data_IF_717725160935
#
_entry.id   IF_717725160935
#
_cell.length_a   1.000
_cell.length_b   1.000
_cell.length_c   1.000
_cell.angle_alpha   90.00
_cell.angle_beta   90.00
_cell.angle_gamma   90.00
#
_symmetry.space_group_name_H-M   'P 1'
#
loop_
_entity.id
_entity.type
_entity.pdbx_description
1 polymer ?
#
# COMPACT_ATOMS: atom_id res chain seq x y z
N UNK A 1 -21.96 36.07 22.83
CA UNK A 1 -22.14 35.21 21.82
C UNK A 1 -20.43 34.85 21.67
N UNK A 2 -19.67 35.46 21.37
CA UNK A 2 -18.10 35.62 20.49
C UNK A 2 -17.08 34.30 21.88
N UNK A 3 -17.40 34.65 23.17
CA UNK A 3 -16.37 34.31 24.23
C UNK A 3 -16.94 32.48 23.90
N UNK A 4 -18.04 32.29 24.17
CA UNK A 4 -18.49 30.81 24.29
C UNK A 4 -18.36 30.09 23.18
N UNK A 5 -18.30 30.66 22.04
CA UNK A 5 -18.44 30.34 20.75
C UNK A 5 -16.18 30.61 21.04
N UNK A 6 -15.61 30.89 21.16
CA UNK A 6 -14.08 30.77 21.55
C UNK A 6 -13.38 29.28 22.43
N UNK A 7 -14.37 29.07 23.22
CA UNK A 7 -14.28 28.27 24.27
C UNK A 7 -14.73 26.55 23.53
N UNK A 8 -15.76 26.60 23.06
CA UNK A 8 -15.69 25.43 22.11
C UNK A 8 -15.05 25.55 21.24
N UNK A 9 -14.56 26.35 20.32
CA UNK A 9 -13.18 26.15 19.24
C UNK A 9 -11.79 25.38 19.78
N UNK A 10 -11.51 25.85 21.37
CA UNK A 10 -10.58 25.37 22.41
C UNK A 10 -10.41 24.31 22.74
N UNK A 11 -11.76 23.98 23.30
CA UNK A 11 -12.15 22.10 23.40
C UNK A 11 -12.14 21.39 22.36
N UNK A 12 -12.16 21.63 20.96
CA UNK A 12 -12.41 21.22 19.79
C UNK A 12 -10.75 20.91 19.59
N UNK A 13 -11.02 21.70 19.09
CA UNK A 13 -8.89 21.66 18.92
C UNK A 13 -7.90 21.14 19.98
N UNK A 14 -8.29 21.28 20.97
CA UNK A 14 -7.79 20.52 21.90
C UNK A 14 -7.94 18.89 22.06
N UNK A 15 -9.11 18.54 21.52
CA UNK A 15 -9.43 17.15 21.39
C UNK A 15 -8.72 16.71 20.28
N UNK A 16 -8.36 17.22 19.43
CA UNK A 16 -8.02 17.13 18.01
C UNK A 16 -6.29 16.75 18.48
N UNK A 17 -5.82 17.74 19.07
CA UNK A 17 -4.52 17.39 19.08
C UNK A 17 -4.02 16.14 20.28
N UNK A 18 -5.09 15.75 21.45
CA UNK A 18 -5.23 14.95 21.80
C UNK A 18 -5.00 13.56 21.21
N UNK A 19 -6.19 13.14 20.04
CA UNK A 19 -6.53 12.57 19.29
C UNK A 19 -5.08 12.32 18.18
N UNK A 20 -4.87 13.34 18.21
CA UNK A 20 -3.05 13.13 16.80
C UNK A 20 -2.07 12.49 17.41
N UNK A 21 -1.80 12.94 18.58
CA UNK A 21 -0.87 12.24 19.91
C UNK A 21 -1.14 10.84 19.81
N UNK A 22 -2.42 10.56 20.37
CA UNK A 22 -2.74 8.85 20.80
C UNK A 22 -2.91 8.15 19.34
N UNK A 23 -3.37 8.56 18.20
CA UNK A 23 -3.07 8.12 17.03
C UNK A 23 -2.33 8.40 16.40
N UNK A 24 -0.62 8.41 16.43
CA UNK A 24 1.03 8.75 15.51
C UNK A 24 0.30 7.83 14.52
N UNK A 25 0.85 7.77 13.43
CA UNK A 25 1.61 7.91 12.04
C UNK A 25 2.44 6.56 12.85
N UNK A 26 2.66 5.61 12.30
CA UNK A 26 4.04 4.68 12.39
C UNK A 26 4.26 3.83 11.53
N UNK A 27 5.20 3.63 10.93
CA UNK A 27 5.61 2.90 9.49
C UNK A 27 6.05 1.01 9.94
N UNK A 28 4.96 0.54 8.89
CA UNK A 28 5.13 -0.67 8.72
C UNK A 28 5.67 -1.07 7.25
N UNK A 29 7.14 -2.39 7.45
CA UNK A 29 7.40 -2.64 6.32
C UNK A 29 6.91 -3.97 5.67
N UNK A 30 6.49 -4.24 4.60
CA UNK A 30 6.14 -5.53 3.85
C UNK A 30 7.57 -6.06 3.02
N UNK A 31 8.23 -7.15 3.53
CA UNK A 31 8.91 -7.90 2.96
C UNK A 31 8.37 -9.23 2.53
N UNK A 32 8.95 -9.04 1.06
CA UNK A 32 8.91 -10.84 0.28
C UNK A 32 9.83 -11.20 -0.79
N UNK A 33 10.51 -12.08 -0.41
CA UNK A 33 11.56 -12.41 -0.68
C UNK A 33 12.83 -11.66 -0.51
N UNK A 34 13.21 -11.00 -1.67
CA UNK A 34 14.68 -9.94 -1.51
C UNK A 34 13.85 -7.87 -1.96
N UNK A 35 12.29 -7.89 -2.00
CA UNK A 35 11.50 -6.79 -2.16
C UNK A 35 10.96 -6.61 -0.95
N UNK A 36 11.22 -4.95 -0.94
CA UNK A 36 10.87 -4.02 0.43
C UNK A 36 9.96 -3.28 0.02
N UNK A 37 9.27 -2.77 1.02
CA UNK A 37 8.71 -1.64 1.09
C UNK A 37 8.15 -0.83 2.08
N UNK A 38 7.71 0.06 2.39
CA UNK A 38 7.80 0.61 3.93
C UNK A 38 6.02 1.50 3.39
N UNK A 39 4.91 1.48 4.22
CA UNK A 39 3.69 2.23 4.40
C UNK A 39 3.62 3.07 6.04
N UNK A 40 3.09 3.72 5.87
CA UNK A 40 2.47 4.72 7.26
C UNK A 40 1.42 4.28 7.45
N UNK A 41 0.85 4.04 8.85
CA UNK A 41 -0.14 3.61 9.33
C UNK A 41 -0.47 3.99 10.55
N UNK A 42 -1.88 4.68 11.00
CA UNK A 42 -2.24 5.26 11.75
C UNK A 42 -2.56 4.00 13.52
N UNK A 43 -2.20 3.78 14.66
CA UNK A 43 -2.85 3.05 15.61
C UNK A 43 -3.99 2.61 15.50
N UNK A 44 -5.09 3.30 15.26
CA UNK A 44 -6.09 2.74 14.87
C UNK A 44 -6.93 2.25 13.29
N UNK A 45 -5.93 2.33 12.34
CA UNK A 45 -6.31 2.04 11.15
C UNK A 45 -5.86 0.50 11.08
N UNK A 46 -6.85 -0.17 10.18
CA UNK A 46 -6.50 -1.64 10.12
C UNK A 46 -5.56 -2.27 9.37
N UNK A 47 -4.58 -3.34 9.53
CA UNK A 47 -3.57 -3.93 9.46
C UNK A 47 -4.22 -4.68 7.31
N UNK A 48 -3.26 -4.15 6.31
CA UNK A 48 -3.63 -4.86 5.22
C UNK A 48 -5.02 -4.37 3.99
N UNK A 49 -5.37 -2.93 4.80
CA UNK A 49 -6.41 -2.27 4.71
C UNK A 49 -6.09 -0.52 3.85
N UNK A 50 -6.63 -0.37 2.92
CA UNK A 50 -6.44 1.43 1.80
C UNK A 50 -4.96 1.22 1.02
N UNK A 51 -5.21 2.90 0.39
CA UNK A 51 -4.28 2.81 -0.52
C UNK A 51 -2.95 2.34 -0.38
N UNK A 52 -2.73 3.25 0.71
CA UNK A 52 -1.15 2.61 1.58
C UNK A 52 -0.19 1.06 1.51
N UNK A 53 -1.36 0.74 2.08
CA UNK A 53 -0.62 -0.83 1.55
C UNK A 53 -0.95 -0.86 0.30
N UNK A 54 -1.60 -1.37 -0.72
CA UNK A 54 -2.07 -1.39 -1.33
C UNK A 54 -0.76 -0.79 -2.41
N UNK A 55 -0.42 0.58 -2.36
CA UNK A 55 0.36 0.68 -3.80
C UNK A 55 1.91 0.50 -2.78
N UNK A 56 2.28 0.23 -1.39
CA UNK A 56 3.62 -0.76 -1.40
C UNK A 56 3.60 -2.38 -1.53
N UNK A 57 2.42 -2.97 -1.85
CA UNK A 57 2.22 -3.94 -2.29
C UNK A 57 2.89 -4.16 -3.95
N UNK A 58 2.04 -2.80 -4.46
CA UNK A 58 2.21 -2.55 -5.99
C UNK A 58 3.94 -2.24 -6.26
N UNK A 59 4.51 -1.63 -5.32
CA UNK A 59 6.33 -1.14 -5.30
C UNK A 59 6.87 -2.68 -5.14
N UNK A 60 6.48 -3.72 -4.04
CA UNK A 60 7.00 -5.19 -4.12
C UNK A 60 7.03 -5.81 -5.24
N UNK A 61 5.83 -5.75 -5.89
CA UNK A 61 5.01 -6.52 -7.07
C UNK A 61 6.55 -6.32 -8.38
N UNK A 62 6.30 -4.40 -8.63
CA UNK A 62 7.46 -4.02 -9.26
C UNK A 62 8.88 -4.39 -9.07
N UNK A 63 9.36 -4.39 -7.80
CA UNK A 63 10.90 -5.33 -7.94
C UNK A 63 10.46 -6.43 -8.32
N UNK A 64 9.84 -7.58 -7.51
CA UNK A 64 9.71 -8.53 -8.00
C UNK A 64 9.63 -9.08 -8.96
N UNK A 65 8.83 -8.25 -10.00
CA UNK A 65 9.20 -7.99 -11.49
C UNK A 65 10.60 -8.11 -12.22
N UNK A 66 11.28 -7.48 -11.68
CA UNK A 66 12.16 -6.61 -12.21
C UNK A 66 13.20 -7.74 -11.79
N UNK A 67 13.07 -8.48 -10.55
CA UNK A 67 13.83 -9.59 -10.41
C UNK A 67 13.73 -10.78 -11.42
N UNK A 68 12.40 -11.34 -11.47
CA UNK A 68 11.98 -12.09 -12.65
C UNK A 68 12.53 -12.23 -13.84
N UNK A 69 12.55 -10.20 -14.30
CA UNK A 69 13.20 -10.64 -15.74
C UNK A 69 14.58 -10.86 -16.04
N UNK A 70 15.05 -10.46 -14.62
CA UNK A 70 16.77 -11.01 -14.49
C UNK A 70 17.48 -12.50 -14.16
N UNK A 71 16.15 -13.31 -13.27
CA UNK A 71 16.73 -14.12 -13.09
C UNK A 71 16.16 -15.71 -14.11
N UNK A 72 14.79 -14.95 -14.03
CA UNK A 72 13.73 -16.45 -14.67
C UNK A 72 13.41 -17.57 -13.44
N UNK A 73 13.73 -16.96 -12.28
CA UNK A 73 13.34 -17.68 -11.13
C UNK A 73 11.55 -17.86 -10.72
N UNK A 74 11.24 -18.97 -10.70
CA UNK A 74 9.48 -19.54 -10.23
C UNK A 74 9.52 -18.71 -9.24
N UNK A 75 10.41 -18.53 -8.30
CA UNK A 75 9.93 -18.02 -6.63
C UNK A 75 9.36 -16.87 -6.93
N UNK A 76 9.89 -15.87 -7.89
CA UNK A 76 9.36 -14.93 -8.23
C UNK A 76 8.61 -14.62 -8.60
N UNK A 77 8.14 -15.49 -9.92
CA UNK A 77 6.38 -15.74 -10.30
C UNK A 77 5.22 -16.19 -9.46
N UNK A 78 5.90 -17.19 -8.72
CA UNK A 78 5.27 -17.54 -7.59
C UNK A 78 4.30 -16.20 -6.81
N UNK A 79 5.22 -15.15 -6.47
CA UNK A 79 5.42 -14.20 -5.12
C UNK A 79 4.19 -13.30 -5.97
N UNK A 80 4.55 -12.74 -7.36
CA UNK A 80 3.88 -11.97 -8.31
C UNK A 80 2.00 -12.53 -8.73
N UNK A 81 2.35 -13.68 -8.69
CA UNK A 81 0.58 -14.33 -9.12
C UNK A 81 0.06 -14.22 -7.20
N UNK A 82 0.76 -14.43 -6.48
CA UNK A 82 -0.03 -13.96 -4.89
C UNK A 82 -0.88 -12.97 -5.04
N UNK A 83 -0.17 -11.90 -5.18
CA UNK A 83 -0.28 -10.67 -5.31
C UNK A 83 -1.25 -10.10 -6.23
N UNK A 84 -1.32 -10.60 -7.53
CA UNK A 84 -2.49 -10.85 -8.69
C UNK A 84 -3.58 -11.06 -8.31
N UNK A 85 -3.76 -11.75 -7.63
CA UNK A 85 -4.79 -12.70 -6.44
C UNK A 85 -5.18 -12.15 -5.32
N UNK A 86 -4.62 -11.62 -4.83
CA UNK A 86 -4.64 -11.01 -3.72
C UNK A 86 -5.18 -9.32 -3.69
N UNK A 87 -4.71 -8.63 -4.69
CA UNK A 87 -6.00 -7.93 -5.51
C UNK A 87 -6.87 -7.23 -7.01
N UNK A 88 -7.61 -9.31 -6.90
CA UNK A 88 -8.17 -9.17 -8.08
C UNK A 88 -7.87 -8.91 -9.44
N UNK A 89 -6.53 -9.01 -9.52
CA UNK A 89 -5.66 -8.60 -11.20
C UNK A 89 -6.10 -9.07 -12.12
N UNK A 90 -6.38 -10.55 -11.65
CA UNK A 90 -6.39 -11.76 -12.28
C UNK A 90 -7.47 -11.17 -14.26
N UNK A 91 -8.43 -10.32 -14.14
CA UNK A 91 -9.08 -10.00 -15.26
C UNK A 91 -8.43 -8.78 -16.24
N UNK A 92 -7.02 -8.42 -15.60
CA UNK A 92 -5.86 -7.17 -16.54
C UNK A 92 -5.09 -8.33 -16.69
N UNK A 93 -5.08 -9.19 -16.42
CA UNK A 93 -3.66 -10.10 -16.80
C UNK A 93 -4.22 -10.96 -17.52
N UNK A 94 -5.47 -11.75 -17.38
CA UNK A 94 -5.94 -12.97 -18.31
C UNK A 94 -5.32 -13.81 -19.12
N UNK A 95 -4.96 -13.31 -19.88
CA UNK A 95 -3.89 -13.48 -21.04
C UNK A 95 -2.58 -13.36 -21.50
N UNK A 96 -2.06 -12.44 -20.13
CA UNK A 96 -0.63 -12.69 -20.49
C UNK A 96 0.18 -13.27 -19.65
N UNK A 97 0.98 -13.62 -20.01
CA UNK A 97 2.39 -14.16 -19.44
C UNK A 97 2.69 -13.43 -18.52
N UNK A 98 3.63 -14.37 -17.67
CA UNK A 98 4.69 -13.71 -16.43
C UNK A 98 5.47 -12.55 -17.14
N UNK A 99 5.96 -12.78 -18.17
CA UNK A 99 6.97 -12.06 -18.36
C UNK A 99 6.66 -10.27 -19.11
N UNK A 100 5.19 -10.77 -19.85
CA UNK A 100 4.71 -9.48 -20.11
C UNK A 100 3.62 -8.72 -19.27
N UNK A 101 3.14 -9.66 -18.30
CA UNK A 101 2.91 -8.90 -17.01
C UNK A 101 4.18 -7.81 -16.20
N UNK A 102 5.45 -8.70 -16.27
CA UNK A 102 6.69 -7.74 -15.55
C UNK A 102 7.10 -6.87 -16.42
N UNK A 103 7.47 -7.06 -17.87
CA UNK A 103 7.24 -5.87 -18.58
C UNK A 103 6.40 -4.87 -18.79
N UNK A 104 5.10 -4.50 -18.22
CA UNK A 104 4.45 -3.55 -18.69
C UNK A 104 3.78 -3.79 -16.70
N UNK A 105 5.11 -3.76 -16.20
CA UNK A 105 4.43 -3.93 -14.95
C UNK A 105 3.93 -1.90 -13.86
N UNK A 106 4.54 -1.37 -15.01
CA UNK A 106 3.85 0.14 -14.27
C UNK A 106 2.66 0.28 -14.94
N UNK A 107 2.14 -0.65 -15.72
CA UNK A 107 0.70 -0.25 -15.96
C UNK A 107 -0.46 -1.37 -15.43
N UNK A 108 0.69 -2.67 -15.16
CA UNK A 108 -0.37 -3.88 -14.14
C UNK A 108 -0.52 -3.40 -12.84
N UNK A 109 0.53 -3.09 -12.45
CA UNK A 109 0.65 -2.69 -10.85
C UNK A 109 0.68 -1.06 -10.50
N UNK A 110 -0.34 -0.77 -10.96
CA UNK A 110 -0.78 0.77 -10.54
C UNK A 110 -1.13 1.56 -9.37
N UNK A 111 -0.91 2.58 -8.73
CA UNK A 111 -1.32 2.97 -7.69
C UNK A 111 -2.95 3.09 -7.74
N UNK A 112 -3.33 3.06 -6.15
CA UNK A 112 -5.09 3.56 -6.30
C UNK A 112 -4.66 4.94 -5.50
N UNK A 113 -4.92 6.48 -5.89
CA UNK A 113 -5.13 7.05 -5.71
C UNK A 113 -6.17 8.07 -5.25
N UNK A 114 -6.71 7.88 -4.30
CA UNK A 114 -8.22 8.10 -3.81
C UNK A 114 -8.84 7.77 -2.56
N UNK A 115 -9.30 7.79 -1.41
CA UNK A 115 -9.73 7.69 -0.09
C UNK A 115 -11.65 7.96 -0.32
#
# INVERSE_FOLDING_TARGET
MKTKFLKIVGVVFFLFVLFRVINPNYTKKIFVLNCSDEYKMSVFGREYEGFRYHNSKMDVAKCLCEKYLKTKEKKYESEIRKIINEFELENSVYNMTIEKICTDREEVFFYWYYE
#
